data_IF_783383633341
#
_entry.id   IF_783383633341
#
_cell.length_a   1.000
_cell.length_b   1.000
_cell.length_c   1.000
_cell.angle_alpha   90.00
_cell.angle_beta   90.00
_cell.angle_gamma   90.00
#
_symmetry.space_group_name_H-M   'P 1'
#
loop_
_entity.id
_entity.type
_entity.pdbx_description
1 polymer ?
#
# COMPACT_ATOMS: atom_id res chain seq x y z
N UNK A 1 10.74 24.85 9.99
CA UNK A 1 10.98 24.04 9.40
C UNK A 1 11.25 24.89 7.95
N UNK A 2 11.27 26.26 7.56
CA UNK A 2 11.89 26.97 6.41
C UNK A 2 13.39 26.78 6.49
N UNK A 3 14.22 26.75 7.50
CA UNK A 3 15.16 26.47 7.51
C UNK A 3 15.90 25.03 7.45
N UNK A 4 15.13 24.33 7.66
CA UNK A 4 14.96 22.53 7.38
C UNK A 4 15.19 22.49 6.41
N UNK A 5 14.93 23.29 5.21
CA UNK A 5 15.55 22.72 3.40
C UNK A 5 16.86 23.54 3.49
N UNK A 6 17.58 24.00 3.71
CA UNK A 6 19.16 24.24 3.78
C UNK A 6 20.09 23.26 4.26
N UNK A 7 19.32 22.39 5.13
CA UNK A 7 20.39 21.42 5.96
C UNK A 7 20.88 20.09 4.65
N UNK A 8 22.47 19.97 4.66
CA UNK A 8 22.82 19.40 3.34
C UNK A 8 22.47 17.55 3.91
N UNK A 9 22.69 17.89 5.08
CA UNK A 9 22.87 16.05 5.31
C UNK A 9 21.13 15.32 5.72
N UNK A 10 20.96 14.45 5.18
CA UNK A 10 19.55 13.70 5.58
C UNK A 10 19.13 13.32 6.64
N UNK A 11 20.42 12.49 7.19
CA UNK A 11 20.39 12.18 8.64
C UNK A 11 19.76 13.43 9.53
N UNK A 12 20.38 14.57 9.38
CA UNK A 12 19.80 15.69 10.20
C UNK A 12 18.83 16.48 9.84
N UNK A 13 17.90 16.32 8.60
CA UNK A 13 16.45 16.64 7.98
C UNK A 13 15.77 16.14 8.69
N UNK A 14 16.04 14.41 8.66
CA UNK A 14 15.12 13.48 9.65
C UNK A 14 14.98 13.92 10.74
N UNK A 15 16.02 13.77 11.87
CA UNK A 15 16.08 14.85 13.16
C UNK A 15 15.33 15.62 13.40
N UNK A 16 15.59 16.68 12.91
CA UNK A 16 14.40 18.36 12.89
C UNK A 16 13.41 17.79 11.91
N UNK A 17 12.56 16.86 11.64
CA UNK A 17 11.49 16.53 11.34
C UNK A 17 10.76 15.98 12.51
N UNK A 18 11.82 15.34 12.89
CA UNK A 18 11.04 13.98 14.24
C UNK A 18 10.92 15.05 15.50
N UNK A 19 11.68 15.53 16.24
CA UNK A 19 11.64 16.79 17.13
C UNK A 19 11.20 18.24 16.70
N UNK A 20 10.86 18.42 15.59
CA UNK A 20 9.77 19.68 15.65
C UNK A 20 8.52 19.33 16.17
N UNK A 21 8.36 17.70 15.93
CA UNK A 21 6.55 17.35 15.92
C UNK A 21 5.72 17.50 14.61
N UNK A 22 4.86 17.03 14.41
CA UNK A 22 3.82 16.64 13.38
C UNK A 22 2.64 17.64 13.88
N UNK A 23 2.20 18.90 13.35
CA UNK A 23 0.76 19.64 13.32
C UNK A 23 0.14 19.58 12.23
N UNK A 24 -1.24 18.79 12.44
CA UNK A 24 -2.09 18.48 11.16
C UNK A 24 -2.78 20.13 10.34
N UNK A 25 -2.25 20.92 10.02
CA UNK A 25 -2.67 21.80 9.22
C UNK A 25 -2.18 21.83 7.79
N UNK A 26 -3.19 22.25 6.71
CA UNK A 26 -2.40 22.14 5.62
C UNK A 26 -1.26 22.86 5.43
N UNK A 27 -0.81 24.09 5.96
CA UNK A 27 0.13 25.11 5.83
C UNK A 27 1.34 24.17 6.45
N UNK A 28 1.35 23.45 7.75
CA UNK A 28 2.34 22.71 8.26
C UNK A 28 2.75 21.52 7.89
N UNK A 29 1.84 20.60 7.51
CA UNK A 29 1.70 19.83 6.28
C UNK A 29 2.84 19.62 4.83
N UNK A 30 2.16 21.02 4.51
CA UNK A 30 2.94 21.37 2.97
C UNK A 30 4.38 21.27 3.56
N UNK A 31 5.07 22.09 3.91
CA UNK A 31 6.25 22.76 4.60
C UNK A 31 6.50 21.25 5.40
N UNK A 32 6.57 20.45 6.19
CA UNK A 32 6.74 19.22 6.58
C UNK A 32 7.15 18.63 5.42
N UNK A 33 6.61 18.08 4.28
CA UNK A 33 6.71 17.73 3.21
C UNK A 33 7.67 18.04 2.12
N UNK A 34 8.04 19.23 1.69
CA UNK A 34 8.67 20.03 1.11
C UNK A 34 10.06 19.52 1.83
N UNK A 35 10.09 19.23 3.48
CA UNK A 35 11.57 19.36 3.70
C UNK A 35 11.69 17.50 4.05
N UNK A 36 10.94 16.84 4.20
CA UNK A 36 11.16 15.36 3.62
C UNK A 36 11.10 14.85 2.79
N UNK A 37 10.64 15.25 1.55
CA UNK A 37 10.74 15.01 -0.23
C UNK A 37 12.09 15.51 -0.44
N UNK A 38 13.16 16.52 0.18
CA UNK A 38 14.61 16.47 0.01
C UNK A 38 15.48 15.54 0.66
N UNK A 39 14.98 14.41 1.71
CA UNK A 39 15.91 13.06 2.05
C UNK A 39 16.08 12.52 0.91
N UNK A 40 16.82 12.47 0.29
CA UNK A 40 17.71 11.25 -0.59
C UNK A 40 17.97 9.52 -0.08
N UNK A 41 17.99 9.98 0.90
CA UNK A 41 18.06 8.52 1.43
C UNK A 41 16.98 8.34 2.26
N UNK A 42 16.88 6.84 1.37
CA UNK A 42 15.47 6.13 1.31
C UNK A 42 15.48 5.32 2.91
N UNK A 43 16.04 5.06 3.73
CA UNK A 43 16.24 4.52 5.35
C UNK A 43 16.08 6.07 5.63
N UNK A 44 16.49 6.93 5.94
CA UNK A 44 15.84 7.89 6.46
C UNK A 44 14.93 8.62 6.17
N UNK A 45 14.62 8.92 4.58
CA UNK A 45 13.01 9.19 4.28
C UNK A 45 11.87 8.09 4.83
N UNK A 46 12.24 6.66 5.15
CA UNK A 46 11.22 5.47 5.72
C UNK A 46 11.09 5.90 7.30
N UNK A 47 12.05 5.89 7.85
CA UNK A 47 11.78 6.25 9.13
C UNK A 47 11.01 7.44 9.40
N UNK A 48 11.06 8.90 8.78
CA UNK A 48 10.39 9.93 9.28
C UNK A 48 9.03 9.78 9.07
N UNK A 49 8.81 9.01 7.60
CA UNK A 49 7.53 8.72 7.46
C UNK A 49 6.58 7.89 8.35
N UNK A 50 7.40 7.06 8.64
CA UNK A 50 6.72 5.70 9.26
C UNK A 50 6.39 6.08 11.00
N UNK A 51 7.64 7.35 11.37
CA UNK A 51 6.99 8.04 12.38
C UNK A 51 5.97 9.01 12.63
N UNK A 52 5.97 9.50 11.57
CA UNK A 52 4.32 10.34 10.98
C UNK A 52 3.31 9.37 11.09
N UNK A 53 3.20 8.18 10.73
CA UNK A 53 1.77 7.20 10.74
C UNK A 53 1.44 7.11 11.93
N UNK A 54 3.14 6.47 12.95
CA UNK A 54 2.68 5.91 14.44
C UNK A 54 1.97 7.19 15.09
N UNK A 55 2.71 8.34 14.57
CA UNK A 55 1.59 9.74 15.55
C UNK A 55 0.22 9.50 15.95
N UNK A 56 -0.87 8.35 14.75
CA UNK A 56 -2.05 8.85 14.41
C UNK A 56 -2.65 9.72 14.32
N UNK A 57 -4.23 9.89 14.56
CA UNK A 57 -5.57 11.79 14.21
C UNK A 57 -4.47 12.12 12.68
N UNK A 58 -4.15 11.34 11.53
CA UNK A 58 -3.61 12.10 10.53
C UNK A 58 -4.87 12.34 9.82
N UNK A 59 -5.30 13.54 9.60
CA UNK A 59 -6.00 13.52 8.10
C UNK A 59 -5.88 13.28 6.57
N UNK A 60 -6.65 12.86 5.89
CA UNK A 60 -6.65 12.21 4.63
C UNK A 60 -5.90 12.55 3.61
N UNK A 61 -5.47 13.98 3.98
CA UNK A 61 -4.35 15.06 2.78
C UNK A 61 -3.24 14.83 3.10
N UNK A 62 -2.81 14.26 4.50
CA UNK A 62 -1.45 13.50 5.00
C UNK A 62 -1.11 12.23 4.86
N UNK A 63 -1.68 11.49 4.67
CA UNK A 63 -1.88 10.02 4.29
C UNK A 63 -1.67 10.02 2.89
N UNK A 64 -2.38 10.98 1.97
CA UNK A 64 -2.21 10.97 0.81
C UNK A 64 -0.83 11.78 0.26
N UNK A 65 -0.29 12.62 0.93
CA UNK A 65 1.13 13.02 0.88
C UNK A 65 2.42 12.31 1.35
N UNK A 66 1.67 10.83 2.00
CA UNK A 66 2.65 9.67 2.39
C UNK A 66 2.64 9.52 1.12
N UNK A 67 1.90 8.92 0.72
CA UNK A 67 1.30 7.99 -0.85
C UNK A 67 2.51 8.46 -1.32
N UNK A 68 2.50 9.58 -2.19
CA UNK A 68 3.16 10.77 -2.98
C UNK A 68 4.75 10.42 -2.60
N UNK A 69 4.95 11.15 -1.62
CA UNK A 69 6.36 10.72 -1.03
C UNK A 69 7.30 9.44 -1.25
N UNK A 70 6.21 8.48 -0.82
CA UNK A 70 6.69 6.91 -0.90
C UNK A 70 6.92 6.61 -2.99
N UNK A 71 6.06 7.38 -3.78
CA UNK A 71 6.65 7.03 -5.15
C UNK A 71 7.89 7.04 -5.82
N UNK A 72 8.54 8.45 -5.05
CA UNK A 72 9.88 8.81 -5.77
C UNK A 72 10.82 8.11 -4.72
N UNK A 73 10.82 7.53 -4.04
CA UNK A 73 11.97 5.98 -3.24
C UNK A 73 12.22 5.26 -4.14
N UNK A 74 13.79 4.89 -3.85
CA UNK A 74 14.05 3.58 -4.38
C UNK A 74 14.13 2.05 -4.32
N UNK A 75 13.89 1.96 -3.05
CA UNK A 75 13.73 0.69 -1.85
C UNK A 75 12.77 -0.03 -1.89
N UNK A 76 12.44 -0.66 -2.70
CA UNK A 76 11.08 -1.36 -2.71
C UNK A 76 10.80 -1.95 -1.27
N UNK A 77 11.63 -2.83 -0.08
CA UNK A 77 10.92 -2.78 0.70
C UNK A 77 10.94 -1.47 2.12
N UNK A 78 11.43 -0.65 1.42
CA UNK A 78 11.20 0.97 2.37
C UNK A 78 9.68 1.77 1.99
N UNK A 79 9.66 1.30 0.45
CA UNK A 79 8.21 1.98 0.23
C UNK A 79 7.15 0.69 0.68
N UNK A 80 7.33 -0.43 0.53
CA UNK A 80 6.34 -1.70 1.34
C UNK A 80 6.39 -1.71 3.03
N UNK A 81 7.42 -0.66 3.17
CA UNK A 81 6.85 -0.81 4.74
C UNK A 81 6.37 0.62 5.26
N UNK A 82 6.32 1.10 4.63
CA UNK A 82 5.60 1.99 4.86
C UNK A 82 3.95 2.14 4.36
N UNK A 83 4.19 1.93 2.90
CA UNK A 83 2.54 1.22 2.55
C UNK A 83 1.76 0.61 3.19
N UNK A 84 2.66 -0.61 4.12
CA UNK A 84 1.76 -1.63 5.13
C UNK A 84 1.37 -0.38 6.29
N UNK A 85 2.05 0.19 6.64
CA UNK A 85 1.58 1.24 7.72
C UNK A 85 0.66 2.22 7.12
N UNK A 86 0.09 2.20 6.33
CA UNK A 86 -0.71 2.90 5.13
C UNK A 86 -2.18 2.24 5.36
N UNK A 87 -1.98 1.14 4.96
CA UNK A 87 -3.21 0.15 4.09
C UNK A 87 -4.73 0.25 4.83
N UNK A 88 -4.56 0.55 6.35
CA UNK A 88 -6.16 0.84 6.91
C UNK A 88 -6.54 2.68 6.20
N UNK A 89 -5.61 3.35 5.77
CA UNK A 89 -5.73 4.93 5.34
C UNK A 89 -5.53 5.05 4.08
N UNK A 90 -5.71 4.24 3.02
CA UNK A 90 -5.74 4.64 1.78
C UNK A 90 -6.52 5.66 1.28
N UNK A 91 -6.30 6.96 0.58
CA UNK A 91 -7.09 7.68 0.17
C UNK A 91 -7.44 7.71 -1.51
N UNK A 92 -8.05 7.29 -2.37
CA UNK A 92 -7.92 7.41 -3.75
C UNK A 92 -7.14 6.66 -4.67
N UNK A 93 -6.52 6.89 -5.46
CA UNK A 93 -5.51 6.44 -6.37
C UNK A 93 -4.26 6.90 -5.84
N UNK A 94 -3.52 7.51 -5.12
CA UNK A 94 -2.72 7.90 -5.05
C UNK A 94 -1.95 6.38 -4.02
N UNK A 95 -2.28 5.68 -3.39
CA UNK A 95 -1.73 4.72 -2.57
C UNK A 95 -2.10 3.72 -3.45
N UNK A 96 -2.53 2.99 -4.72
CA UNK A 96 -2.44 2.11 -5.48
C UNK A 96 -1.23 2.44 -6.22
N UNK A 97 -1.42 4.11 -6.97
CA UNK A 97 -0.50 4.35 -7.83
C UNK A 97 1.22 4.06 -6.92
N UNK A 98 1.27 4.54 -5.43
CA UNK A 98 2.35 3.95 -5.05
C UNK A 98 2.97 2.66 -4.83
N UNK A 99 2.07 1.86 -4.64
CA UNK A 99 2.07 0.13 -4.35
C UNK A 99 2.62 0.02 -5.93
N UNK A 100 2.43 0.64 -7.12
CA UNK A 100 2.73 0.22 -8.44
C UNK A 100 4.15 0.12 -8.80
N UNK A 101 4.69 1.57 -8.24
CA UNK A 101 6.15 2.00 -8.27
C UNK A 101 6.46 0.80 -7.48
N UNK A 102 6.58 -0.57 -6.51
CA UNK A 102 7.11 -1.34 -6.45
C UNK A 102 7.48 -2.73 -7.07
N UNK A 103 9.08 -2.69 -7.48
CA UNK A 103 9.27 -3.64 -8.39
C UNK A 103 9.35 -4.74 -7.86
N UNK A 104 9.60 -5.73 -6.89
CA UNK A 104 9.31 -6.12 -5.87
C UNK A 104 8.23 -7.06 -5.89
N UNK A 105 7.95 -8.34 -6.40
CA UNK A 105 6.71 -8.94 -6.59
C UNK A 105 6.10 -9.76 -5.15
N UNK A 106 6.94 -9.49 -4.80
CA UNK A 106 6.87 -10.52 -2.70
C UNK A 106 6.61 -9.11 -1.78
N UNK A 107 7.35 -7.79 -2.12
CA UNK A 107 7.13 -6.57 -1.59
C UNK A 107 5.59 -6.07 -1.38
N UNK A 108 5.04 -6.27 -3.16
CA UNK A 108 3.96 -5.35 -3.27
C UNK A 108 2.73 -6.55 -3.08
N UNK A 109 2.91 -7.57 -3.30
CA UNK A 109 1.93 -8.62 -2.33
C UNK A 109 1.61 -8.72 -1.21
N UNK A 110 3.01 -8.65 -0.14
CA UNK A 110 2.81 -8.34 1.05
C UNK A 110 2.11 -6.76 1.55
N UNK A 111 2.04 -5.58 0.40
CA UNK A 111 1.44 -4.29 0.84
C UNK A 111 0.08 -5.14 0.20
N UNK A 112 -0.21 -5.16 -0.69
CA UNK A 112 -1.84 -6.11 -1.04
C UNK A 112 -2.44 -6.61 0.01
N UNK A 113 -1.97 -7.74 0.68
CA UNK A 113 -2.17 -8.61 1.33
C UNK A 113 -2.10 -7.86 2.89
N UNK A 114 -1.84 -6.81 2.94
CA UNK A 114 -1.99 -5.64 4.22
C UNK A 114 -3.60 -5.20 3.83
N UNK A 115 -3.64 -4.38 3.24
CA UNK A 115 -4.91 -4.21 2.55
C UNK A 115 -6.08 -5.33 2.81
N UNK A 116 -6.01 -5.97 2.36
CA UNK A 116 -7.24 -7.14 2.75
C UNK A 116 -7.44 -7.68 3.84
N UNK A 117 -5.91 -7.30 5.03
CA UNK A 117 -6.62 -7.64 6.70
C UNK A 117 -7.39 -6.20 7.38
N UNK A 118 -7.67 -5.21 6.16
CA UNK A 118 -8.33 -4.53 6.80
C UNK A 118 -9.66 -4.77 6.20
N UNK A 119 -10.40 -5.61 5.84
CA UNK A 119 -11.66 -6.15 5.51
C UNK A 119 -11.95 -4.92 4.61
N UNK A 120 -11.70 -4.83 3.25
CA UNK A 120 -11.77 -3.05 2.67
C UNK A 120 -13.24 -3.18 1.86
N UNK A 121 -13.94 -2.77 1.57
CA UNK A 121 -15.05 -2.38 0.80
C UNK A 121 -14.76 -2.68 -0.88
N UNK A 122 -16.23 -3.07 -1.30
CA UNK A 122 -15.95 -3.52 -2.57
C UNK A 122 -14.84 -2.51 -4.09
N UNK A 123 -14.56 -1.58 -3.38
CA UNK A 123 -14.27 -0.61 -4.29
C UNK A 123 -12.24 -0.77 -4.73
N UNK A 124 -12.57 -1.39 -3.08
CA UNK A 124 -11.17 -1.20 -2.55
C UNK A 124 -10.18 -3.00 -3.68
N UNK A 125 -11.24 -3.90 -3.45
CA UNK A 125 -10.68 -4.87 -3.32
C UNK A 125 -10.83 -4.82 -5.51
N UNK A 126 -11.42 -4.08 -6.35
CA UNK A 126 -11.50 -4.10 -7.36
C UNK A 126 -9.95 -3.45 -7.43
N UNK A 127 -9.39 -2.37 -7.38
CA UNK A 127 -8.45 -1.83 -7.36
C UNK A 127 -7.13 -2.53 -7.00
N UNK A 128 -7.04 -3.79 -5.41
CA UNK A 128 -6.43 -4.30 -5.12
C UNK A 128 -6.23 -5.36 -5.99
N UNK A 129 -7.44 -5.94 -7.08
CA UNK A 129 -7.02 -6.93 -7.88
C UNK A 129 -6.60 -6.06 -9.11
N UNK A 130 -6.74 -5.55 -9.69
CA UNK A 130 -6.30 -4.73 -10.68
C UNK A 130 -4.80 -4.24 -10.70
N UNK A 131 -4.11 -3.74 -9.11
CA UNK A 131 -2.88 -3.76 -8.87
C UNK A 131 -1.81 -5.36 -8.77
N UNK A 132 -3.14 -6.39 -8.35
CA UNK A 132 -2.28 -7.51 -8.18
C UNK A 132 -1.80 -8.09 -9.62
N UNK A 133 -2.99 -7.71 -10.88
CA UNK A 133 -2.20 -8.63 -11.91
C UNK A 133 -0.56 -7.67 -12.56
N UNK A 134 -0.65 -6.76 -12.13
CA UNK A 134 0.90 -6.25 -12.42
C UNK A 134 2.12 -6.95 -11.29
N UNK A 135 1.67 -8.09 -11.17
CA UNK A 135 2.62 -8.84 -10.17
C UNK A 135 3.21 -9.73 -11.13
N UNK A 136 4.64 -10.33 -11.18
CA UNK A 136 4.90 -10.97 -12.26
C UNK A 136 5.08 -12.89 -11.70
N UNK A 137 5.42 -13.08 -10.51
CA UNK A 137 5.15 -13.80 -9.67
C UNK A 137 3.77 -14.60 -9.36
N UNK A 138 3.57 -15.53 -10.16
CA UNK A 138 2.53 -16.12 -10.98
C UNK A 138 1.72 -16.67 -8.85
N UNK A 139 3.02 -17.01 -8.41
CA UNK A 139 2.79 -17.48 -6.81
C UNK A 139 2.27 -16.82 -5.96
N UNK A 140 2.77 -15.14 -6.04
CA UNK A 140 2.64 -13.70 -5.54
C UNK A 140 0.98 -13.13 -5.67
N UNK A 141 0.77 -13.37 -6.98
CA UNK A 141 -0.44 -13.10 -7.48
C UNK A 141 -1.28 -13.25 -7.18
N UNK A 142 -1.42 -15.06 -7.10
CA UNK A 142 -2.18 -16.21 -6.53
C UNK A 142 -2.65 -16.08 -5.54
N UNK A 143 -1.73 -15.68 -4.41
CA UNK A 143 -1.82 -15.47 -3.05
C UNK A 143 -2.95 -14.16 -2.38
N UNK A 144 -2.61 -12.77 -3.17
CA UNK A 144 -3.24 -11.95 -3.51
C UNK A 144 -4.58 -12.48 -3.18
N UNK A 145 -4.83 -12.83 -5.00
CA UNK A 145 -6.25 -12.87 -5.41
C UNK A 145 -6.93 -13.65 -4.98
N UNK A 146 -6.24 -15.20 -4.42
CA UNK A 146 -6.95 -16.08 -3.35
C UNK A 146 -7.47 -15.32 -1.74
N UNK A 147 -6.79 -14.48 -1.44
CA UNK A 147 -7.40 -13.98 -0.19
C UNK A 147 -8.58 -12.69 -0.77
N UNK A 148 -8.60 -12.24 -1.92
CA UNK A 148 -9.74 -11.42 -2.52
C UNK A 148 -11.31 -12.17 -2.55
N UNK A 149 -10.55 -13.62 -3.33
CA UNK A 149 -11.76 -14.88 -3.47
C UNK A 149 -12.39 -15.04 -2.36
N UNK A 150 -11.84 -15.34 -0.98
CA UNK A 150 -12.24 -15.31 0.08
C UNK A 150 -13.20 -14.42 0.58
N UNK A 151 -13.16 -12.93 0.60
CA UNK A 151 -13.97 -11.97 1.03
C UNK A 151 -14.80 -11.76 0.56
N UNK A 152 -14.63 -11.80 -0.62
CA UNK A 152 -16.29 -11.34 -1.41
C UNK A 152 -16.76 -12.27 -2.68
N UNK A 153 -18.18 -12.22 -2.47
CA UNK A 153 -18.48 -13.56 -3.62
C UNK A 153 -19.29 -12.35 -4.50
N UNK A 154 -19.39 -11.07 -4.56
CA UNK A 154 -20.22 -10.53 -5.55
C UNK A 154 -19.44 -10.69 -7.04
N UNK A 155 -20.78 -10.17 -7.99
CA UNK A 155 -20.59 -10.45 -9.54
C UNK A 155 -19.56 -9.96 -9.87
N UNK A 156 -19.46 -8.99 -9.75
CA UNK A 156 -18.56 -7.95 -10.30
C UNK A 156 -16.87 -7.99 -9.41
N UNK A 157 -16.27 -8.53 -7.98
CA UNK A 157 -15.32 -8.45 -7.65
C UNK A 157 -15.33 -9.87 -8.37
N UNK A 158 -16.10 -11.37 -8.58
CA UNK A 158 -15.78 -12.28 -9.13
C UNK A 158 -15.56 -12.20 -10.94
N UNK A 159 -16.23 -11.45 -11.52
CA UNK A 159 -15.77 -10.90 -13.06
C UNK A 159 -14.25 -10.32 -13.16
N UNK A 160 -13.85 -9.67 -11.90
CA UNK A 160 -12.98 -9.37 -12.09
C UNK A 160 -11.60 -10.01 -11.66
N UNK A 161 -12.03 -11.22 -11.21
CA UNK A 161 -11.06 -11.91 -10.18
C UNK A 161 -10.93 -13.24 -11.44
N UNK A 162 -11.96 -13.68 -12.26
CA UNK A 162 -12.18 -14.09 -13.51
C UNK A 162 -11.07 -13.58 -14.72
N UNK A 163 -11.24 -12.70 -14.92
CA UNK A 163 -10.02 -11.71 -16.03
C UNK A 163 -8.83 -11.45 -15.48
N UNK A 164 -8.37 -11.25 -14.25
CA UNK A 164 -7.34 -11.65 -13.55
C UNK A 164 -6.60 -12.88 -13.84
N UNK A 165 -7.00 -14.31 -14.22
CA UNK A 165 -6.94 -15.37 -14.37
C UNK A 165 -6.56 -15.55 -15.53
N UNK A 166 -6.99 -14.86 -16.35
CA UNK A 166 -6.71 -15.01 -17.86
C UNK A 166 -4.33 -14.47 -17.85
N UNK A 167 -4.22 -13.79 -16.92
CA UNK A 167 -2.59 -13.02 -16.50
C UNK A 167 -2.02 -14.23 -15.67
N UNK A 168 -1.99 -15.39 -15.74
CA UNK A 168 -1.61 -16.75 -15.15
C UNK A 168 -0.91 -17.43 -15.95
N UNK A 169 0.66 -17.35 -15.93
CA UNK A 169 1.30 -18.45 -16.80
C UNK A 169 1.81 -19.43 -16.06
N UNK A 170 1.45 -19.95 -14.80
CA UNK A 170 1.46 -21.25 -14.45
C UNK A 170 -0.45 -21.80 -14.09
N UNK A 171 -0.15 -22.94 -14.90
CA UNK A 171 -1.67 -23.93 -14.87
C UNK A 171 -2.54 -23.91 -13.25
N UNK A 172 -1.02 -24.48 -12.74
CA UNK A 172 -1.54 -24.94 -10.93
C UNK A 172 -1.89 -22.91 -10.52
N UNK A 173 -1.63 -21.88 -10.59
CA UNK A 173 -1.92 -21.09 -9.59
C UNK A 173 -3.43 -20.28 -10.53
N UNK A 174 -3.41 -20.50 -11.44
CA UNK A 174 -4.63 -20.42 -12.02
C UNK A 174 -5.85 -21.24 -12.09
N UNK A 175 -5.61 -22.44 -11.79
CA UNK A 175 -6.29 -23.59 -11.08
C UNK A 175 -6.67 -23.43 -9.15
N UNK A 176 -6.00 -22.87 -8.37
CA UNK A 176 -5.72 -22.43 -7.29
C UNK A 176 -7.05 -21.26 -7.34
N UNK A 177 -6.79 -20.20 -7.79
CA UNK A 177 -7.54 -18.83 -7.82
C UNK A 177 -8.97 -19.34 -8.48
N UNK A 178 -8.91 -20.34 -9.75
CA UNK A 178 -10.61 -20.48 -10.14
C UNK A 178 -11.07 -21.22 -9.39
N UNK A 179 -10.81 -22.30 -8.46
CA UNK A 179 -11.27 -23.26 -7.74
C UNK A 179 -12.01 -22.30 -6.83
N UNK A 180 -11.46 -21.14 -6.23
CA UNK A 180 -11.29 -20.44 -4.80
C UNK A 180 -12.51 -19.15 -5.23
N UNK A 181 -12.68 -19.02 -6.54
CA UNK A 181 -13.96 -17.85 -7.20
C UNK A 181 -14.90 -18.96 -7.39
N UNK A 182 -14.84 -20.30 -7.67
CA UNK A 182 -16.05 -20.89 -8.26
C UNK A 182 -16.65 -21.39 -6.61
N UNK A 183 -15.88 -21.56 -5.55
CA UNK A 183 -16.30 -21.89 -4.23
C UNK A 183 -17.32 -20.82 -3.27
N UNK A 184 -16.49 -19.49 -3.82
CA UNK A 184 -17.04 -18.36 -2.94
C UNK A 184 -16.37 -18.49 -1.71
N UNK A 185 -16.41 -17.72 -0.88
CA UNK A 185 -15.77 -17.49 0.95
C UNK A 185 -16.77 -18.57 1.29
N UNK A 186 -15.67 -19.34 2.56
CA UNK A 186 -16.39 -19.83 3.17
C UNK A 186 -16.99 -19.69 4.28
N UNK A 187 -18.49 -20.02 4.30
CA UNK A 187 -19.53 -19.96 5.15
C UNK A 187 -18.82 -19.82 6.71
N UNK A 188 -18.62 -18.97 7.21
CA UNK A 188 -18.33 -18.91 8.89
C UNK A 188 -19.71 -19.32 9.33
N UNK A 189 -20.61 -19.64 9.00
CA UNK A 189 -22.10 -19.56 9.37
C UNK A 189 -21.92 -21.61 9.74
N UNK A 190 -20.98 -21.79 10.13
CA UNK A 190 -21.94 -23.38 10.73
C UNK A 190 -21.04 -24.06 11.97
N UNK A 191 -20.95 -22.61 13.03
CA UNK A 191 -20.33 -23.16 14.59
C UNK A 191 -21.14 -22.35 15.59
N UNK A 192 -22.46 -22.33 15.64
CA UNK A 192 -23.67 -22.13 16.78
C UNK A 192 -24.18 -22.81 17.29
#
# INVERSE_FOLDING_TARGET
LSAARTIQSDNDKARVLRDSGYVESAQCRDAWFAVANLIQSDNDRSEVLQNLLKSGNLKAGTYRNVADSVKAMNSDNDKANILTGLSGHYTGTSFFDAVDTIHSDNDRARVLKAVLETRPDKAVLLETIQTAVGINSDNDKADVLLEVARQSSEPEVKGALQKACEKFSSDNDYRRVASAIFNGPANSESSR
#
